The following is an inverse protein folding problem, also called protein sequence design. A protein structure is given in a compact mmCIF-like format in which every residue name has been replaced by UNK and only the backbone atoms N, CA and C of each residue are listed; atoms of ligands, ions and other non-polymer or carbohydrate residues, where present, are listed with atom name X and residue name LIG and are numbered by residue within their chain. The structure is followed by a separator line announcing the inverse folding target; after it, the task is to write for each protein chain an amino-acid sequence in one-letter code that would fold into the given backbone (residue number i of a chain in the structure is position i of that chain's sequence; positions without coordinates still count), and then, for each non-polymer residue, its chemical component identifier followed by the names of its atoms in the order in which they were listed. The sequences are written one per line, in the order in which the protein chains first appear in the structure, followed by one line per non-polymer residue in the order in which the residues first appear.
data_IF_092788918862
#
_entry.id   IF_092788918862
#
_cell.length_a   1.000
_cell.length_b   1.000
_cell.length_c   1.000
_cell.angle_alpha   90.00
_cell.angle_beta   90.00
_cell.angle_gamma   90.00
#
_symmetry.space_group_name_H-M   'P 1'
#
loop_
_entity.id
_entity.type
_entity.pdbx_description
1 polymer ?
#
# COMPACT_ATOMS: atom_id res chain seq x y z
N UNK A 1 4.06 0.71 -14.70
CA UNK A 1 4.12 1.99 -13.49
C UNK A 1 3.35 1.43 -12.01
N UNK A 2 4.14 1.81 -11.01
CA UNK A 2 3.38 0.87 -9.60
C UNK A 2 2.90 2.15 -8.90
N UNK A 3 1.45 1.41 -8.68
CA UNK A 3 0.61 2.20 -7.73
C UNK A 3 0.56 2.16 -6.29
N UNK A 4 0.34 2.69 -5.17
CA UNK A 4 0.15 2.35 -4.04
C UNK A 4 -0.98 2.92 -3.48
N UNK A 5 -2.43 2.26 -3.84
CA UNK A 5 -3.61 3.08 -3.20
C UNK A 5 -3.65 2.51 -1.84
N UNK A 6 -4.17 3.37 -0.56
CA UNK A 6 -4.63 3.35 0.59
C UNK A 6 -5.81 4.07 0.73
N UNK A 7 -6.74 2.96 1.48
CA UNK A 7 -8.10 3.28 1.66
C UNK A 7 -7.94 3.31 3.43
N UNK A 8 -8.27 4.52 3.91
CA UNK A 8 -8.06 4.81 5.34
C UNK A 8 -9.22 4.59 5.92
N UNK A 9 -9.59 3.86 7.04
CA UNK A 9 -10.87 3.61 7.90
C UNK A 9 -10.21 4.15 9.85
N UNK A 10 -11.47 4.33 10.19
CA UNK A 10 -11.28 4.36 11.23
C UNK A 10 -10.73 3.40 12.29
N UNK A 11 -11.27 2.30 12.03
CA UNK A 11 -10.35 0.97 12.61
C UNK A 11 -9.54 0.03 11.88
N UNK A 12 -9.42 0.34 10.48
CA UNK A 12 -8.75 -0.26 10.09
C UNK A 12 -8.57 0.95 8.80
N UNK A 13 -7.01 0.09 7.91
CA UNK A 13 -6.70 0.92 6.60
C UNK A 13 -6.03 0.06 5.85
N UNK A 14 -7.05 -0.16 4.72
CA UNK A 14 -6.80 -1.04 3.80
C UNK A 14 -5.43 -0.52 2.62
N UNK A 15 -4.57 -0.98 2.23
CA UNK A 15 -3.83 -0.79 1.38
C UNK A 15 -3.82 -1.96 0.11
N UNK A 16 -3.29 -1.10 -1.24
CA UNK A 16 -2.69 -2.03 -2.10
C UNK A 16 -1.35 -1.72 -3.06
N UNK A 17 -0.45 -2.56 -3.46
CA UNK A 17 0.16 -2.12 -4.28
C UNK A 17 0.02 -2.91 -5.55
N UNK A 18 0.07 -1.94 -6.87
CA UNK A 18 -0.41 -2.31 -8.32
C UNK A 18 0.27 -1.76 -9.32
N UNK A 19 0.53 -3.01 -10.02
CA UNK A 19 1.17 -2.77 -11.41
C UNK A 19 0.24 -2.32 -12.72
N UNK A 20 0.35 -1.31 -13.16
CA UNK A 20 -0.23 -0.73 -14.45
C UNK A 20 0.44 -1.22 -15.64
N UNK A 21 0.06 -2.06 -15.92
CA UNK A 21 1.01 -2.73 -17.37
C UNK A 21 0.44 -1.90 -18.55
N UNK A 22 1.32 -1.61 -19.60
CA UNK A 22 0.89 -0.83 -20.80
C UNK A 22 -0.22 -0.72 -21.63
N UNK A 23 -0.57 -2.15 -22.02
CA UNK A 23 -2.26 -2.33 -22.37
C UNK A 23 -3.11 -2.10 -21.42
N UNK A 24 -3.10 -1.14 -20.46
CA UNK A 24 -4.24 -0.64 -19.92
C UNK A 24 -4.42 -1.25 -18.42
N UNK A 25 -4.18 -2.68 -18.61
CA UNK A 25 -4.83 -3.75 -17.15
C UNK A 25 -3.66 -3.48 -16.00
N UNK A 26 -4.35 -3.74 -14.97
CA UNK A 26 -4.00 -3.56 -13.86
C UNK A 26 -3.64 -5.01 -12.92
N UNK A 27 -2.60 -5.16 -12.29
CA UNK A 27 -2.55 -6.61 -11.50
C UNK A 27 -1.85 -5.94 -10.10
N UNK A 28 -2.56 -6.76 -9.60
CA UNK A 28 -2.60 -6.58 -7.73
C UNK A 28 -1.23 -6.97 -7.19
N UNK A 29 -0.17 -6.89 -7.13
CA UNK A 29 1.27 -7.21 -6.89
C UNK A 29 1.31 -7.69 -5.22
N UNK A 30 0.53 -7.00 -4.35
CA UNK A 30 0.55 -7.12 -2.94
C UNK A 30 -0.45 -6.12 -2.24
N UNK A 31 -1.34 -7.03 -1.25
CA UNK A 31 -2.08 -5.99 -0.68
C UNK A 31 -2.37 -6.86 1.13
N UNK A 32 -2.95 -5.67 1.81
CA UNK A 32 -3.06 -6.22 3.18
C UNK A 32 -3.93 -4.87 4.07
N UNK A 33 -4.05 -5.13 5.40
CA UNK A 33 -5.02 -4.38 5.67
C UNK A 33 -3.86 -4.21 7.31
N UNK A 34 -4.13 -2.50 7.79
CA UNK A 34 -3.58 -2.43 8.72
C UNK A 34 -4.86 -2.08 9.50
N UNK A 35 -4.95 -2.52 10.98
CA UNK A 35 -5.86 -2.80 11.81
C UNK A 35 -5.26 -2.07 12.94
N UNK A 36 -6.14 -0.87 13.89
CA UNK A 36 -5.34 -0.11 14.68
C UNK A 36 -5.81 -0.96 15.73
N UNK A 37 -4.57 -1.27 16.85
CA UNK A 37 -5.27 -2.13 18.29
C UNK A 37 -4.97 -0.82 19.45
N UNK A 38 -5.37 -1.11 20.39
CA UNK A 38 -5.32 -0.08 21.85
C UNK A 38 -4.43 -1.31 22.84
N UNK A 39 -3.39 -1.94 22.06
CA UNK A 39 -2.50 -2.74 22.78
C UNK A 39 -1.09 -1.94 23.47
N UNK A 40 -0.58 -2.30 24.51
CA UNK A 40 0.84 -1.62 24.72
C UNK A 40 1.67 -2.41 23.99
N UNK A 41 2.58 -1.15 23.14
CA UNK A 41 3.49 -1.83 22.36
C UNK A 41 3.77 -2.07 20.82
N UNK A 42 2.16 -1.59 20.51
CA UNK A 42 1.59 -1.81 19.07
C UNK A 42 1.94 -0.60 18.55
N UNK A 43 3.03 -0.68 17.47
CA UNK A 43 2.94 0.29 16.51
C UNK A 43 2.91 0.45 15.11
N UNK A 44 1.91 1.54 14.85
CA UNK A 44 0.79 1.89 13.74
C UNK A 44 2.25 2.27 12.84
N UNK A 45 3.27 2.98 13.08
CA UNK A 45 4.01 3.12 12.70
C UNK A 45 5.35 2.19 11.58
N UNK A 46 4.95 1.39 12.27
CA UNK A 46 5.94 -0.23 11.61
C UNK A 46 5.19 -1.00 10.65
N UNK A 47 4.07 -0.84 10.50
CA UNK A 47 3.31 -1.34 9.72
C UNK A 47 3.31 -0.62 8.26
N UNK A 48 3.65 0.83 8.39
CA UNK A 48 3.18 2.04 7.58
C UNK A 48 4.57 2.18 7.09
N UNK A 49 5.89 1.90 7.68
CA UNK A 49 7.27 1.19 7.27
C UNK A 49 7.27 0.26 6.24
N UNK A 50 6.91 -0.77 6.82
CA UNK A 50 6.58 -2.07 5.98
C UNK A 50 6.40 -2.20 4.70
N UNK A 51 5.41 -1.64 4.58
CA UNK A 51 4.22 -1.14 3.70
C UNK A 51 5.19 -0.33 2.60
N UNK A 52 6.06 0.69 2.97
CA UNK A 52 7.00 1.46 2.30
C UNK A 52 8.27 0.59 1.99
N UNK A 53 8.77 -0.13 2.72
CA UNK A 53 9.76 -1.12 2.18
C UNK A 53 9.47 -2.06 0.59
N UNK A 54 7.77 -2.58 0.98
CA UNK A 54 7.57 -3.47 -0.16
C UNK A 54 7.31 -3.00 -1.50
N UNK A 55 6.88 -1.28 -1.31
CA UNK A 55 6.23 -0.83 -2.53
C UNK A 55 7.93 0.07 -3.05
N UNK A 56 9.25 0.30 -2.47
CA UNK A 56 10.23 0.57 -2.65
C UNK A 56 11.04 -0.81 -3.37
N UNK A 57 10.59 -2.08 -3.07
CA UNK A 57 11.52 -3.34 -3.52
C UNK A 57 10.43 -3.46 -4.99
N UNK A 58 9.16 -3.32 -5.23
CA UNK A 58 8.56 -3.37 -6.11
C UNK A 58 9.05 -2.78 -7.59
N UNK A 59 8.72 -1.45 -7.32
CA UNK A 59 9.68 -0.06 -7.61
C UNK A 59 10.79 -0.27 -8.14
N UNK A 60 11.78 -1.19 -7.72
CA UNK A 60 13.10 -1.28 -7.77
C UNK A 60 12.97 -2.54 -8.94
N UNK A 61 12.35 -3.98 -8.50
CA UNK A 61 12.53 -4.60 -9.49
C UNK A 61 11.78 -4.37 -11.01
N UNK A 62 10.71 -3.55 -10.86
CA UNK A 62 10.03 -3.45 -11.54
C UNK A 62 10.76 -2.13 -13.02
N UNK A 63 11.90 -1.41 -12.16
CA UNK A 63 12.33 -0.47 -13.00
C UNK A 63 11.47 1.04 -13.14
N UNK A 64 10.59 0.87 -12.25
CA UNK A 64 9.72 2.27 -12.59
C UNK A 64 9.60 3.22 -11.42
N UNK A 65 8.49 4.12 -11.85
CA UNK A 65 8.21 4.84 -10.66
C UNK A 65 6.99 4.70 -9.66
N UNK A 66 6.75 4.79 -8.53
CA UNK A 66 5.67 4.28 -7.73
C UNK A 66 4.89 6.05 -7.57
N UNK A 67 3.49 5.75 -7.34
CA UNK A 67 2.57 6.58 -7.10
C UNK A 67 1.47 6.76 -6.14
N UNK A 68 1.47 7.33 -5.31
CA UNK A 68 0.62 7.51 -3.82
C UNK A 68 -0.53 7.84 -4.05
N UNK A 69 -1.66 6.58 -3.82
CA UNK A 69 -2.92 7.23 -4.04
C UNK A 69 -3.98 7.33 -2.75
N UNK A 70 -4.35 8.14 -2.51
CA UNK A 70 -5.32 7.50 -0.65
C UNK A 70 -6.79 8.44 -1.17
N UNK A 71 -7.34 6.88 -1.30
CA UNK A 71 -9.01 7.53 -1.35
C UNK A 71 -9.60 7.47 -0.10
N UNK A 72 -10.73 8.29 -0.01
CA UNK A 72 -11.47 8.05 1.39
C UNK A 72 -12.48 7.34 0.92
N UNK A 73 -12.69 5.91 2.00
CA UNK A 73 -14.20 5.18 1.66
C UNK A 73 -15.52 5.99 2.34
N UNK A 74 -16.37 5.77 1.58
CA UNK A 74 -17.74 6.38 2.25
C UNK A 74 -18.71 5.29 3.19
#
# INVERSE_FOLDING_TARGET
MIILGIDPGFASCGWAVIERIPDGSLACLDAGVIRTKKEPGYSYDDDLRRIGVITSEMVRLRGTQATFLACESM
#
